data_IF_440130845419
#
_entry.id   IF_440130845419
#
_cell.length_a   1.000
_cell.length_b   1.000
_cell.length_c   1.000
_cell.angle_alpha   90.00
_cell.angle_beta   90.00
_cell.angle_gamma   90.00
#
_symmetry.space_group_name_H-M   'P 1'
#
loop_
_entity.id
_entity.type
_entity.pdbx_description
1 polymer ?
#
# COMPACT_ATOMS: atom_id res chain seq x y z
N UNK A 1 -40.35 -14.35 13.81
CA UNK A 1 -39.33 -15.29 13.48
C UNK A 1 -38.27 -13.76 12.63
N UNK A 2 -38.40 -13.43 11.49
CA UNK A 2 -37.96 -12.56 10.75
C UNK A 2 -37.30 -11.57 11.35
N UNK A 3 -37.86 -10.82 12.32
CA UNK A 3 -37.81 -9.56 12.81
C UNK A 3 -36.50 -10.01 13.80
N UNK A 4 -36.30 -11.07 14.24
CA UNK A 4 -35.67 -10.89 15.31
C UNK A 4 -33.82 -11.69 14.66
N UNK A 5 -33.80 -12.37 13.56
CA UNK A 5 -32.55 -12.66 13.19
C UNK A 5 -32.12 -10.77 12.48
N UNK A 6 -32.32 -9.91 11.93
CA UNK A 6 -32.45 -8.54 11.46
C UNK A 6 -31.80 -8.15 12.98
N UNK A 7 -31.72 -8.01 13.97
CA UNK A 7 -31.74 -7.54 14.99
C UNK A 7 -30.36 -8.26 15.81
N UNK A 8 -30.41 -9.52 15.24
CA UNK A 8 -28.99 -10.13 15.85
C UNK A 8 -28.30 -9.95 14.53
N UNK A 9 -28.42 -9.84 13.22
CA UNK A 9 -27.06 -9.55 12.50
C UNK A 9 -26.94 -7.79 12.38
N UNK A 10 -27.84 -6.97 13.23
CA UNK A 10 -27.13 -5.53 12.98
C UNK A 10 -26.26 -5.12 14.62
N UNK A 11 -26.13 -6.70 15.70
CA UNK A 11 -25.79 -6.53 16.68
C UNK A 11 -24.87 -7.19 17.00
N UNK A 12 -24.39 -8.35 15.84
CA UNK A 12 -23.04 -9.27 15.08
C UNK A 12 -22.05 -7.79 14.45
N UNK A 13 -22.47 -7.22 13.45
CA UNK A 13 -21.58 -6.13 13.17
C UNK A 13 -21.13 -5.02 13.84
N UNK A 14 -21.86 -5.05 15.36
CA UNK A 14 -21.14 -3.93 16.31
C UNK A 14 -20.02 -4.80 17.03
N UNK A 15 -20.12 -6.35 16.91
CA UNK A 15 -19.19 -6.50 17.73
C UNK A 15 -17.82 -6.89 17.24
N UNK A 16 -17.57 -6.03 16.47
CA UNK A 16 -16.03 -6.27 15.58
C UNK A 16 -15.08 -5.18 16.62
N UNK A 17 -14.41 -6.14 17.63
CA UNK A 17 -13.61 -5.02 19.00
C UNK A 17 -11.93 -4.91 18.30
N UNK A 18 -12.07 -3.85 17.40
CA UNK A 18 -10.79 -3.18 17.51
C UNK A 18 -11.22 -1.50 18.14
N UNK A 19 -10.16 -0.75 19.29
CA UNK A 19 -10.16 0.28 19.94
C UNK A 19 -10.32 1.49 18.45
N UNK A 20 -10.88 2.45 18.15
CA UNK A 20 -11.09 3.05 17.26
C UNK A 20 -10.13 3.43 16.88
N UNK A 21 -8.77 3.66 15.91
CA UNK A 21 -7.76 4.62 15.76
C UNK A 21 -8.38 5.65 15.14
N UNK A 22 -7.29 6.99 15.71
CA UNK A 22 -7.97 8.60 15.12
C UNK A 22 -8.19 8.62 13.83
N UNK A 23 -7.71 7.68 12.76
CA UNK A 23 -8.04 7.69 11.51
C UNK A 23 -9.82 6.27 10.83
N UNK A 24 -9.85 5.62 11.92
CA UNK A 24 -10.96 5.12 11.52
C UNK A 24 -12.28 5.60 11.57
N UNK A 25 -12.65 6.91 12.62
CA UNK A 25 -13.80 7.56 12.30
C UNK A 25 -13.97 8.27 10.96
N UNK A 26 -13.01 8.24 9.90
CA UNK A 26 -13.68 8.80 8.38
C UNK A 26 -14.14 7.65 7.79
N UNK A 27 -13.51 6.63 7.80
CA UNK A 27 -14.03 5.03 6.85
C UNK A 27 -15.27 4.68 7.46
N UNK A 28 -15.55 4.68 9.00
CA UNK A 28 -16.84 4.20 9.67
C UNK A 28 -18.03 5.12 9.51
N UNK A 29 -17.69 6.53 9.17
CA UNK A 29 -18.93 7.84 8.58
C UNK A 29 -18.91 7.24 7.67
N UNK A 30 -18.03 7.40 6.69
CA UNK A 30 -18.33 7.03 4.49
C UNK A 30 -19.40 5.34 4.86
N UNK A 31 -19.11 4.75 5.53
CA UNK A 31 -19.81 3.65 5.86
C UNK A 31 -21.11 3.72 6.37
N UNK A 32 -21.02 4.18 7.19
CA UNK A 32 -22.36 4.62 7.93
C UNK A 32 -23.25 5.34 7.01
N UNK A 33 -22.92 6.04 6.14
CA UNK A 33 -23.79 6.83 4.94
C UNK A 33 -24.00 5.81 4.67
N UNK A 34 -23.40 4.34 4.05
CA UNK A 34 -23.99 3.60 2.77
C UNK A 34 -24.59 2.76 3.76
N UNK A 35 -25.01 2.45 5.15
CA UNK A 35 -25.95 1.62 5.98
C UNK A 35 -27.56 2.16 6.13
N UNK A 36 -27.42 4.10 5.83
CA UNK A 36 -28.35 4.27 6.15
C UNK A 36 -29.41 4.23 4.35
N UNK A 37 -28.80 4.57 3.66
CA UNK A 37 -29.40 4.14 1.89
C UNK A 37 -30.23 2.95 1.64
N UNK A 38 -29.78 1.94 2.65
CA UNK A 38 -30.56 0.97 2.67
C UNK A 38 -32.31 1.30 3.14
N UNK A 39 -32.23 2.13 4.01
CA UNK A 39 -33.60 2.77 4.39
C UNK A 39 -34.25 2.63 3.07
N UNK A 40 -33.84 4.19 1.98
CA UNK A 40 -34.46 4.32 0.43
C UNK A 40 -34.84 3.46 0.06
N UNK A 41 -33.61 2.34 -0.05
CA UNK A 41 -33.46 0.76 -0.59
C UNK A 41 -35.10 0.42 -0.50
N UNK A 42 -35.95 -0.06 0.95
CA UNK A 42 -37.16 -0.04 0.96
C UNK A 42 -37.98 0.33 0.45
N UNK A 43 -37.90 2.11 0.42
CA UNK A 43 -38.92 2.48 -0.22
C UNK A 43 -38.87 2.51 -2.07
N UNK A 44 -38.00 1.94 -2.21
CA UNK A 44 -37.24 2.00 -3.76
C UNK A 44 -38.19 0.19 -3.99
N UNK A 45 -38.19 -0.33 -3.10
CA UNK A 45 -38.55 -1.57 -3.12
C UNK A 45 -40.37 -2.09 -3.08
N UNK A 46 -40.99 -0.65 -2.37
CA UNK A 46 -42.68 -0.51 -2.39
C UNK A 46 -42.56 0.31 -4.07
N UNK A 47 -41.60 1.07 -4.56
CA UNK A 47 -41.72 1.59 -5.83
C UNK A 47 -41.82 0.42 -6.81
N UNK A 48 -40.61 -0.45 -6.88
CA UNK A 48 -40.92 -1.59 -7.31
C UNK A 48 -42.09 -2.77 -7.60
N UNK A 49 -42.56 -2.99 -6.19
CA UNK A 49 -44.08 -3.38 -6.12
C UNK A 49 -45.10 -2.88 -6.02
N UNK A 50 -45.38 -1.74 -6.30
CA UNK A 50 -46.49 -0.91 -6.46
C UNK A 50 -46.77 -0.66 -8.23
N UNK A 51 -45.58 -0.44 -8.66
CA UNK A 51 -46.00 0.24 -10.26
C UNK A 51 -45.16 -0.72 -11.43
N UNK A 52 -44.02 -1.62 -11.10
CA UNK A 52 -44.02 -2.43 -12.26
C UNK A 52 -43.02 -1.75 -13.51
N UNK A 53 -42.94 -0.30 -13.48
CA UNK A 53 -42.62 0.32 -14.86
C UNK A 53 -40.98 0.54 -14.40
N UNK A 54 -40.55 -0.23 -15.38
CA UNK A 54 -38.67 -0.03 -15.21
C UNK A 54 -38.11 1.18 -15.21
N UNK A 55 -39.01 2.57 -16.00
CA UNK A 55 -37.78 3.47 -16.51
C UNK A 55 -38.38 4.71 -14.63
N UNK A 56 -39.07 4.14 -14.28
CA UNK A 56 -39.46 4.97 -12.39
C UNK A 56 -38.83 4.54 -11.52
N UNK A 57 -38.41 3.06 -11.90
CA UNK A 57 -37.13 2.66 -10.61
C UNK A 57 -35.88 3.13 -11.47
N UNK A 58 -35.38 3.50 -12.49
CA UNK A 58 -33.92 4.06 -13.13
C UNK A 58 -34.03 4.67 -12.73
N UNK A 59 -34.95 5.80 -12.54
CA UNK A 59 -35.09 7.15 -11.98
C UNK A 59 -34.81 7.11 -10.43
N UNK A 60 -35.24 6.43 -9.88
CA UNK A 60 -35.13 6.77 -8.68
C UNK A 60 -33.86 6.29 -8.50
N UNK A 61 -33.34 4.89 -8.74
CA UNK A 61 -31.44 4.51 -8.66
C UNK A 61 -30.72 5.53 -8.83
N UNK A 62 -30.88 6.58 -10.34
CA UNK A 62 -30.46 7.64 -10.86
C UNK A 62 -30.13 8.94 -10.07
N UNK A 63 -31.31 9.19 -9.23
CA UNK A 63 -31.15 10.25 -8.06
C UNK A 63 -30.44 9.80 -7.06
N UNK A 64 -30.78 8.76 -6.21
CA UNK A 64 -30.16 8.22 -5.26
C UNK A 64 -28.54 7.89 -5.52
N UNK A 65 -28.25 7.61 -6.74
CA UNK A 65 -26.41 7.48 -7.04
C UNK A 65 -25.90 9.16 -7.34
N UNK A 66 -27.13 9.69 -8.03
CA UNK A 66 -26.26 11.38 -8.37
C UNK A 66 -26.41 12.31 -6.74
N UNK A 67 -26.76 11.75 -5.69
CA UNK A 67 -26.95 12.01 -4.55
C UNK A 67 -25.62 11.82 -3.73
N UNK A 68 -25.26 10.14 -4.01
CA UNK A 68 -24.39 9.77 -3.18
C UNK A 68 -23.16 9.48 -4.09
N UNK A 69 -23.07 10.24 -5.01
CA UNK A 69 -21.81 10.00 -5.59
C UNK A 69 -20.81 11.73 -5.52
N UNK A 70 -21.27 12.46 -4.91
CA UNK A 70 -20.13 13.14 -4.60
C UNK A 70 -19.90 12.77 -2.94
N UNK A 71 -20.26 12.45 -2.28
CA UNK A 71 -20.23 11.91 -1.37
C UNK A 71 -18.98 10.61 -1.02
N UNK A 72 -19.72 9.95 -2.40
CA UNK A 72 -18.48 8.70 -2.38
C UNK A 72 -16.99 9.03 -3.26
N UNK A 73 -17.18 10.53 -3.62
CA UNK A 73 -15.90 11.15 -3.97
C UNK A 73 -15.63 11.52 -2.72
N UNK A 74 -16.25 12.60 -2.09
CA UNK A 74 -15.25 13.23 -0.49
C UNK A 74 -15.20 11.55 0.74
N UNK A 75 -15.63 10.74 0.28
CA UNK A 75 -15.16 9.83 1.37
C UNK A 75 -13.85 8.74 0.84
N UNK A 76 -13.84 8.89 -0.49
CA UNK A 76 -12.80 8.37 -1.28
C UNK A 76 -11.46 9.20 -1.07
N UNK A 77 -10.89 10.42 -0.14
CA UNK A 77 -10.26 11.04 -0.08
C UNK A 77 -10.12 11.55 1.18
N UNK A 78 -9.92 11.18 2.50
CA UNK A 78 -10.74 11.37 4.22
C UNK A 78 -9.21 11.75 4.56
N UNK A 79 -8.35 11.47 3.33
CA UNK A 79 -6.64 12.21 4.28
C UNK A 79 -5.87 13.24 3.52
N UNK A 80 -7.01 13.47 2.15
CA UNK A 80 -6.21 14.42 1.27
C UNK A 80 -5.15 13.69 0.35
N UNK A 81 -5.22 12.35 0.41
CA UNK A 81 -3.99 11.73 -0.33
C UNK A 81 -3.58 12.43 -1.81
N UNK A 82 -5.41 12.79 -2.24
CA UNK A 82 -5.54 13.27 -3.99
C UNK A 82 -4.67 14.53 -4.08
N UNK A 83 -4.09 14.89 -3.12
CA UNK A 83 -3.72 16.85 -3.01
C UNK A 83 -2.35 16.51 -3.39
N UNK A 84 -1.94 15.27 -2.16
CA UNK A 84 -0.47 15.11 -1.55
C UNK A 84 -0.09 14.24 -3.08
N UNK A 85 -0.86 13.47 -3.79
CA UNK A 85 -0.85 13.14 -4.93
C UNK A 85 -0.04 14.07 -6.26
N UNK A 86 -1.57 14.55 -6.16
CA UNK A 86 -1.34 15.96 -7.45
C UNK A 86 0.03 16.82 -7.02
N UNK A 87 0.43 17.16 -5.53
CA UNK A 87 1.67 18.05 -5.88
C UNK A 87 2.85 16.53 -5.84
N UNK A 88 3.21 15.80 -5.34
CA UNK A 88 4.06 14.53 -6.02
C UNK A 88 4.05 15.07 -7.54
N UNK A 89 3.05 14.86 -8.38
CA UNK A 89 3.31 14.60 -9.55
C UNK A 89 3.65 16.10 -10.32
N UNK A 90 3.43 16.87 -9.84
CA UNK A 90 3.17 17.88 -10.08
C UNK A 90 5.27 18.68 -10.36
N UNK A 91 5.53 18.49 -8.62
CA UNK A 91 6.85 18.60 -8.49
C UNK A 91 7.91 17.72 -9.22
N UNK A 92 7.28 16.21 -9.30
CA UNK A 92 8.58 15.49 -9.77
C UNK A 92 8.42 15.03 -11.32
N UNK A 93 7.34 15.52 -12.09
CA UNK A 93 6.85 15.18 -13.54
C UNK A 93 6.72 13.75 -13.46
N UNK A 94 6.50 13.24 -12.40
CA UNK A 94 6.51 11.65 -12.55
C UNK A 94 5.16 11.35 -11.92
N UNK A 95 4.42 9.77 -12.57
CA UNK A 95 3.15 9.38 -11.52
C UNK A 95 4.05 9.03 -10.33
N UNK A 96 3.22 9.05 -9.12
CA UNK A 96 3.54 9.04 -7.51
C UNK A 96 2.42 7.67 -7.10
N UNK A 97 3.22 6.83 -6.37
CA UNK A 97 2.17 5.68 -5.10
C UNK A 97 2.10 6.03 -4.08
N UNK A 98 1.05 5.41 -3.35
CA UNK A 98 0.97 6.09 -1.58
C UNK A 98 1.88 4.69 -1.13
N UNK A 99 2.69 5.20 -0.08
CA UNK A 99 3.13 4.50 0.95
C UNK A 99 2.33 5.08 2.65
N UNK A 100 1.65 4.31 3.42
CA UNK A 100 1.02 4.88 4.58
C UNK A 100 0.24 6.24 3.64
N UNK A 101 0.45 7.05 5.00
CA UNK A 101 0.26 8.42 4.46
C UNK A 101 0.57 9.55 3.17
N UNK A 102 1.62 9.13 2.78
CA UNK A 102 2.73 9.87 2.12
C UNK A 102 2.39 9.35 0.65
N UNK A 103 2.74 10.53 -0.30
CA UNK A 103 2.92 10.17 -1.98
C UNK A 103 4.37 9.94 -1.90
N UNK A 104 4.65 9.31 -2.87
CA UNK A 104 5.97 9.46 -3.69
C UNK A 104 6.07 9.00 -5.23
N UNK A 105 7.11 9.41 -5.37
CA UNK A 105 7.14 9.41 -6.93
C UNK A 105 7.49 7.72 -7.15
N UNK A 106 7.13 7.10 -8.01
CA UNK A 106 7.08 5.58 -8.73
C UNK A 106 8.36 5.20 -9.33
N UNK A 107 9.10 4.42 -8.48
CA UNK A 107 10.01 4.07 -8.93
C UNK A 107 10.62 3.91 -10.56
N UNK A 108 11.69 4.20 -11.24
CA UNK A 108 11.96 4.25 -12.51
C UNK A 108 12.11 2.96 -13.18
N UNK A 109 11.85 3.06 -14.21
CA UNK A 109 11.85 1.31 -15.10
C UNK A 109 13.08 0.53 -14.59
N UNK A 110 12.96 -0.69 -14.50
CA UNK A 110 13.30 -2.02 -13.60
C UNK A 110 13.78 -1.71 -12.25
N UNK A 111 12.69 -0.66 -11.43
CA UNK A 111 13.19 -0.87 -10.12
C UNK A 111 11.93 -1.06 -9.38
N UNK A 112 11.48 -1.01 -8.10
CA UNK A 112 10.21 -1.74 -7.43
C UNK A 112 10.53 -1.03 -5.87
N UNK A 113 9.49 -0.71 -5.15
CA UNK A 113 10.10 0.23 -3.57
C UNK A 113 10.31 -0.46 -3.01
N UNK A 114 11.22 -0.27 -1.87
CA UNK A 114 11.56 -1.17 -0.79
C UNK A 114 11.33 -0.22 0.28
N UNK A 115 10.13 -0.22 1.08
CA UNK A 115 9.33 0.27 2.04
C UNK A 115 9.17 2.05 1.30
N UNK A 116 8.89 2.24 2.00
CA UNK A 116 8.38 4.13 1.67
C UNK A 116 9.72 4.68 0.97
N UNK A 117 10.78 4.62 0.92
CA UNK A 117 11.40 5.61 0.66
C UNK A 117 12.58 4.98 -0.32
N UNK A 118 13.16 4.10 -0.85
CA UNK A 118 14.09 3.12 -1.63
C UNK A 118 13.12 2.63 -2.98
N UNK A 119 13.66 2.67 -4.03
CA UNK A 119 13.72 2.24 -4.86
C UNK A 119 15.02 1.17 -5.66
N UNK A 120 14.62 -0.29 -5.62
CA UNK A 120 15.62 -1.26 -5.86
C UNK A 120 15.34 -2.15 -6.92
N UNK A 121 16.62 -2.49 -7.83
CA UNK A 121 16.50 -3.15 -9.05
C UNK A 121 16.08 -4.81 -8.45
N UNK A 122 15.75 -5.69 -9.29
CA UNK A 122 15.34 -7.18 -9.13
C UNK A 122 16.65 -8.09 -9.21
N UNK A 123 16.66 -8.71 -8.59
CA UNK A 123 18.12 -9.67 -8.57
C UNK A 123 18.00 -10.49 -10.31
N UNK A 124 18.61 -10.99 -10.58
CA UNK A 124 18.87 -11.46 -11.70
C UNK A 124 18.73 -13.02 -11.76
N UNK A 125 18.24 -13.93 -13.09
CA UNK A 125 17.60 -15.58 -12.87
C UNK A 125 18.42 -15.52 -12.17
N UNK A 126 18.37 -16.63 -11.14
CA UNK A 126 19.60 -17.76 -10.25
C UNK A 126 20.03 -17.60 -9.16
N UNK A 127 19.77 -15.97 -9.03
CA UNK A 127 20.25 -15.37 -7.82
C UNK A 127 18.98 -15.15 -6.79
N UNK A 128 19.22 -15.44 -5.37
CA UNK A 128 18.30 -15.29 -4.67
C UNK A 128 18.05 -13.63 -4.05
N UNK A 129 16.97 -13.04 -3.71
CA UNK A 129 16.41 -11.75 -3.27
C UNK A 129 16.97 -12.15 -1.77
N UNK A 130 18.15 -11.21 -1.10
CA UNK A 130 18.13 -11.30 0.45
C UNK A 130 18.24 -9.62 0.86
N UNK A 131 17.21 -9.04 0.19
CA UNK A 131 17.25 -7.92 0.41
C UNK A 131 17.82 -6.90 -0.38
N UNK A 132 18.81 -5.92 0.29
CA UNK A 132 19.59 -5.08 -0.47
C UNK A 132 20.78 -5.26 -1.44
N UNK A 133 20.67 -7.49 -1.15
CA UNK A 133 22.10 -7.93 -1.57
C UNK A 133 20.79 -9.05 -2.93
N UNK A 134 21.93 -9.38 -3.63
CA UNK A 134 21.51 -10.40 -4.42
C UNK A 134 22.32 -11.70 -4.30
N UNK A 135 21.76 -12.89 -3.52
CA UNK A 135 22.93 -14.33 -2.97
C UNK A 135 23.45 -14.87 -4.24
N UNK A 136 24.41 -15.20 -4.45
CA UNK A 136 25.07 -15.87 -5.30
C UNK A 136 24.49 -17.39 -5.76
N UNK A 137 24.52 -17.40 -6.91
CA UNK A 137 24.36 -19.12 -6.62
C UNK A 137 25.47 -20.10 -6.17
N UNK A 138 25.52 -21.25 -6.09
CA UNK A 138 26.24 -22.07 -5.66
C UNK A 138 27.92 -21.88 -6.17
N UNK A 139 28.78 -21.49 -5.59
CA UNK A 139 30.19 -22.20 -5.85
C UNK A 139 30.66 -23.17 -5.79
N UNK A 140 31.80 -23.54 -6.40
CA UNK A 140 32.38 -24.93 -6.29
C UNK A 140 33.45 -24.88 -6.42
N UNK A 141 34.33 -26.00 -5.75
CA UNK A 141 35.79 -26.10 -5.20
C UNK A 141 36.25 -26.75 -6.86
N UNK A 142 37.80 -26.41 -7.22
CA UNK A 142 38.32 -26.88 -8.32
C UNK A 142 39.47 -27.86 -7.81
N UNK A 143 39.30 -28.18 -6.88
CA UNK A 143 39.94 -29.52 -6.35
C UNK A 143 41.31 -28.40 -5.30
N UNK A 144 42.09 -29.86 -4.68
CA UNK A 144 43.55 -28.99 -4.06
C UNK A 144 44.42 -28.38 -5.05
N UNK A 145 44.33 -28.54 -6.36
CA UNK A 145 45.13 -27.89 -7.00
C UNK A 145 46.63 -29.06 -7.22
N UNK A 146 47.24 -28.52 -8.08
CA UNK A 146 48.84 -28.94 -8.63
C UNK A 146 50.23 -28.59 -7.64
N UNK A 147 50.00 -29.25 -7.28
CA UNK A 147 51.61 -28.02 -6.24
C UNK A 147 52.94 -28.51 -7.12
N UNK A 148 54.06 -28.38 -7.16
CA UNK A 148 55.32 -28.69 -7.13
C UNK A 148 55.66 -30.17 -6.60
N UNK A 149 55.98 -30.96 -7.30
CA UNK A 149 56.74 -32.44 -7.11
C UNK A 149 57.81 -32.51 -7.16
N UNK A 150 58.53 -33.56 -6.53
CA UNK A 150 59.82 -34.49 -6.48
C UNK A 150 59.80 -34.73 -8.27
N UNK A 151 60.74 -33.83 -8.99
CA UNK A 151 61.05 -34.33 -10.23
C UNK A 151 60.71 -33.01 -11.05
N UNK A 152 59.76 -32.34 -10.25
CA UNK A 152 59.93 -31.11 -11.24
C UNK A 152 60.65 -30.45 -11.37
N UNK A 153 61.13 -29.29 -12.39
CA UNK A 153 61.87 -28.61 -12.14
C UNK A 153 62.09 -27.36 -11.70
N UNK A 154 62.87 -26.27 -11.17
CA UNK A 154 62.81 -25.16 -9.85
C UNK A 154 61.71 -23.82 -10.34
N UNK A 155 60.75 -24.64 -10.92
CA UNK A 155 59.49 -23.64 -11.38
C UNK A 155 58.29 -24.47 -11.46
N UNK A 156 57.26 -24.08 -11.49
CA UNK A 156 55.78 -24.80 -11.78
C UNK A 156 55.27 -25.18 -13.40
N UNK A 157 56.48 -25.27 -14.01
CA UNK A 157 55.92 -26.20 -15.57
C UNK A 157 55.46 -27.44 -15.16
N UNK A 158 56.12 -28.19 -14.19
CA UNK A 158 55.76 -29.60 -14.20
C UNK A 158 53.89 -30.02 -13.81
N UNK A 159 54.00 -28.73 -12.99
CA UNK A 159 52.72 -28.64 -12.27
C UNK A 159 51.82 -28.34 -13.08
N UNK A 160 52.22 -27.50 -14.08
CA UNK A 160 50.90 -26.97 -15.29
C UNK A 160 50.27 -27.92 -16.57
N UNK A 161 51.84 -28.43 -16.52
CA UNK A 161 51.63 -29.49 -17.19
C UNK A 161 50.69 -30.54 -17.19
N UNK A 162 50.60 -31.38 -15.93
CA UNK A 162 50.10 -32.34 -14.89
C UNK A 162 48.67 -31.39 -15.21
N UNK A 163 48.17 -30.29 -14.83
CA UNK A 163 47.13 -29.48 -14.72
C UNK A 163 46.60 -29.51 -16.20
N UNK A 164 46.85 -29.07 -17.14
CA UNK A 164 46.52 -29.43 -18.62
C UNK A 164 46.59 -29.76 -19.23
N UNK A 165 47.01 -31.37 -18.61
CA UNK A 165 46.48 -33.13 -19.22
C UNK A 165 45.37 -33.21 -18.27
N UNK A 166 44.98 -32.76 -17.22
CA UNK A 166 43.91 -33.42 -16.27
C UNK A 166 42.51 -32.45 -16.50
N UNK A 167 43.00 -31.26 -17.06
CA UNK A 167 41.73 -30.28 -17.58
C UNK A 167 41.58 -29.42 -18.48
N UNK A 168 40.82 -29.28 -19.40
CA UNK A 168 41.12 -28.68 -21.29
C UNK A 168 40.55 -27.53 -20.49
N UNK A 169 39.70 -26.98 -20.14
CA UNK A 169 39.79 -25.52 -19.84
C UNK A 169 40.99 -24.76 -19.43
N UNK A 170 42.06 -25.62 -19.42
CA UNK A 170 43.18 -24.38 -18.97
C UNK A 170 43.22 -24.49 -17.62
N UNK A 171 44.65 -24.00 -17.42
CA UNK A 171 45.23 -24.11 -15.98
C UNK A 171 45.84 -22.32 -15.62
N UNK A 172 45.70 -22.03 -13.93
CA UNK A 172 46.57 -20.59 -13.53
C UNK A 172 46.98 -20.90 -12.54
N UNK A 173 47.66 -20.21 -11.98
CA UNK A 173 48.65 -19.63 -10.83
C UNK A 173 48.01 -19.76 -9.52
N UNK A 174 47.76 -19.77 -8.48
CA UNK A 174 47.34 -19.46 -7.28
C UNK A 174 48.68 -19.22 -6.20
N UNK A 175 49.43 -18.72 -5.95
CA UNK A 175 50.90 -18.76 -5.24
C UNK A 175 51.82 -19.69 -6.02
N UNK A 176 51.88 -20.80 -4.98
CA UNK A 176 52.90 -21.70 -5.47
C UNK A 176 51.79 -22.57 -6.30
N UNK A 177 50.63 -22.70 -6.36
CA UNK A 177 49.93 -24.04 -6.49
C UNK A 177 49.54 -23.61 -7.77
N UNK A 178 48.98 -24.46 -9.09
CA UNK A 178 48.40 -24.72 -9.99
C UNK A 178 47.12 -25.18 -9.91
N UNK A 179 46.19 -24.19 -10.42
CA UNK A 179 44.75 -24.95 -10.52
C UNK A 179 44.11 -24.96 -11.48
N UNK A 180 42.84 -25.44 -11.81
CA UNK A 180 42.08 -25.41 -13.46
C UNK A 180 41.29 -24.38 -13.33
N UNK A 181 41.09 -23.48 -14.42
CA UNK A 181 40.39 -22.65 -14.44
C UNK A 181 39.34 -22.43 -14.30
N UNK A 182 38.19 -21.57 -13.77
CA UNK A 182 37.06 -21.52 -13.55
C UNK A 182 36.35 -21.70 -14.84
N UNK A 183 35.00 -22.42 -14.35
CA UNK A 183 34.43 -22.07 -15.83
C UNK A 183 33.54 -20.50 -16.24
N UNK A 184 33.15 -20.75 -17.24
CA UNK A 184 32.72 -19.86 -18.02
C UNK A 184 31.25 -19.07 -16.81
N UNK A 185 31.46 -17.59 -16.25
CA UNK A 185 30.63 -16.72 -15.62
C UNK A 185 31.28 -17.22 -14.05
N UNK A 186 32.62 -17.54 -13.74
CA UNK A 186 32.71 -18.11 -12.60
C UNK A 186 34.05 -17.27 -11.97
N UNK A 187 34.66 -16.47 -11.41
CA UNK A 187 36.04 -16.36 -10.73
C UNK A 187 36.61 -16.91 -9.71
N UNK A 188 37.89 -17.11 -9.51
CA UNK A 188 38.28 -17.38 -8.32
C UNK A 188 38.56 -16.60 -7.16
N UNK A 189 38.01 -17.88 -6.38
CA UNK A 189 37.72 -16.68 -4.87
C UNK A 189 39.07 -17.42 -4.15
N UNK A 190 39.96 -17.20 -3.68
CA UNK A 190 40.99 -17.66 -3.30
C UNK A 190 41.44 -18.67 -3.89
N UNK A 191 41.92 -19.28 -3.40
CA UNK A 191 43.05 -20.27 -4.01
C UNK A 191 42.36 -22.08 -4.99
N UNK A 192 40.95 -21.88 -4.38
CA UNK A 192 40.48 -23.15 -4.48
C UNK A 192 39.07 -23.05 -4.67
N UNK A 193 38.25 -22.14 -4.72
CA UNK A 193 36.71 -22.14 -4.76
C UNK A 193 36.40 -21.05 -6.23
N UNK A 194 35.92 -21.56 -7.00
CA UNK A 194 35.08 -20.50 -8.18
C UNK A 194 33.70 -20.04 -7.90
N UNK A 195 33.21 -18.68 -7.78
CA UNK A 195 32.45 -17.93 -7.21
C UNK A 195 31.62 -17.48 -8.30
N UNK A 196 30.36 -18.03 -8.53
CA UNK A 196 29.62 -16.67 -9.24
C UNK A 196 30.30 -15.42 -10.23
N UNK A 197 30.18 -15.19 -10.83
CA UNK A 197 30.33 -13.29 -11.19
C UNK A 197 29.35 -12.93 -11.41
N UNK A 198 29.37 -11.30 -10.31
CA UNK A 198 28.32 -10.51 -10.33
C UNK A 198 27.79 -9.79 -12.18
N UNK A 199 26.48 -9.35 -11.82
CA UNK A 199 25.89 -9.07 -12.96
C UNK A 199 26.75 -7.54 -13.33
N UNK A 200 27.01 -6.74 -14.29
CA UNK A 200 27.67 -5.25 -14.50
C UNK A 200 26.79 -5.01 -13.56
N UNK A 201 27.12 -3.36 -13.05
CA UNK A 201 26.68 -2.50 -12.47
C UNK A 201 26.36 -3.08 -11.13
N UNK A 202 26.81 -4.39 -10.61
CA UNK A 202 26.60 -4.61 -9.20
C UNK A 202 27.78 -4.77 -8.33
N UNK A 203 28.38 -4.61 -7.25
CA UNK A 203 29.83 -4.88 -6.69
C UNK A 203 29.29 -6.49 -5.93
N UNK A 204 30.38 -6.46 -6.64
CA UNK A 204 30.63 -8.31 -5.53
C UNK A 204 31.28 -7.92 -4.16
N UNK A 205 30.41 -8.73 -2.92
CA UNK A 205 30.48 -8.55 -1.91
C UNK A 205 31.05 -9.80 -0.68
N UNK A 206 31.47 -10.78 -1.91
CA UNK A 206 31.63 -12.25 -2.11
C UNK A 206 30.82 -13.48 -1.61
N UNK A 207 30.00 -13.90 -0.76
CA UNK A 207 28.76 -14.47 -1.08
C UNK A 207 27.92 -13.60 -1.68
N UNK A 208 27.61 -12.47 -1.77
CA UNK A 208 26.42 -11.59 -2.97
C UNK A 208 26.97 -10.89 -4.10
N UNK A 209 25.90 -10.00 -4.54
CA UNK A 209 26.21 -8.73 -4.91
C UNK A 209 25.61 -7.71 -4.70
N UNK A 210 25.63 -6.61 -4.44
CA UNK A 210 24.72 -5.43 -4.19
C UNK A 210 24.13 -4.68 -5.52
N UNK A 211 22.88 -4.60 -4.88
CA UNK A 211 21.76 -4.25 -6.02
C UNK A 211 22.24 -2.79 -6.32
N UNK A 212 22.36 -1.89 -7.02
CA UNK A 212 21.71 -0.51 -7.70
C UNK A 212 20.36 -0.23 -6.56
N UNK A 213 20.77 0.70 -6.03
CA UNK A 213 19.54 1.20 -5.18
C UNK A 213 19.54 2.65 -4.85
N UNK A 214 18.32 3.11 -5.23
CA UNK A 214 18.56 4.92 -5.12
C UNK A 214 17.28 5.64 -4.05
N UNK A 215 17.17 6.56 -3.35
CA UNK A 215 16.21 7.27 -2.96
C UNK A 215 15.29 8.11 -3.46
N UNK A 216 13.88 7.84 -2.94
CA UNK A 216 12.78 8.94 -3.94
C UNK A 216 12.22 9.74 -3.12
N UNK A 217 13.26 10.15 -2.33
CA UNK A 217 12.99 11.32 -1.28
C UNK A 217 12.09 10.93 0.24
N UNK A 218 12.28 12.15 0.80
CA UNK A 218 11.35 11.93 1.92
C UNK A 218 9.90 11.77 1.30
N UNK A 219 9.43 11.92 0.47
CA UNK A 219 7.82 11.90 -0.07
C UNK A 219 7.03 13.36 0.14
N UNK A 220 5.87 13.26 -0.05
CA UNK A 220 4.73 14.28 0.23
C UNK A 220 3.60 13.75 0.95
N UNK A 221 3.67 14.45 2.05
CA UNK A 221 3.28 13.86 3.24
C UNK A 221 1.27 14.15 2.99
N UNK A 222 0.24 14.00 3.43
CA UNK A 222 -0.91 14.62 3.70
C UNK A 222 -0.93 16.16 4.73
N UNK A 223 -1.30 16.99 3.52
CA UNK A 223 -1.55 18.30 4.85
C UNK A 223 -2.88 18.52 4.65
N UNK A 224 -3.58 18.62 5.84
CA UNK A 224 -5.47 18.48 5.81
C UNK A 224 -5.23 19.87 5.09
N UNK A 225 -4.53 20.88 5.48
CA UNK A 225 -4.98 21.98 5.06
C UNK A 225 -4.74 22.11 3.12
N UNK A 226 -4.53 21.45 2.48
CA UNK A 226 -4.84 21.22 1.09
C UNK A 226 -6.15 20.85 1.04
N UNK A 227 -6.91 19.61 2.01
CA UNK A 227 -8.30 19.83 1.45
C UNK A 227 -9.59 20.56 1.18
N UNK A 228 -9.61 20.72 -0.04
CA UNK A 228 -10.86 21.43 -0.85
C UNK A 228 -11.86 21.77 0.42
N UNK A 229 -12.14 20.82 1.20
CA UNK A 229 -13.13 20.78 1.95
C UNK A 229 -13.12 20.44 3.44
N UNK A 230 -11.75 21.79 3.80
CA UNK A 230 -11.24 21.87 5.06
C UNK A 230 -11.75 22.44 6.09
N UNK A 231 -12.88 22.99 5.53
CA UNK A 231 -14.58 23.62 6.73
C UNK A 231 -14.98 22.19 6.99
N UNK A 232 -15.55 21.40 6.27
CA UNK A 232 -16.35 19.96 6.00
C UNK A 232 -16.04 19.24 7.23
N UNK A 233 -14.67 19.13 7.60
CA UNK A 233 -13.92 17.88 8.35
C UNK A 233 -13.38 18.46 9.40
N UNK A 234 -13.28 20.35 9.98
CA UNK A 234 -12.85 20.58 11.35
C UNK A 234 -14.26 20.56 11.55
N UNK A 235 -15.44 20.30 11.03
CA UNK A 235 -16.89 19.87 12.11
C UNK A 235 -16.82 19.88 13.37
N UNK A 236 -16.66 20.11 14.26
CA UNK A 236 -15.94 20.13 15.68
C UNK A 236 -17.52 19.42 16.22
N UNK A 237 -18.15 18.33 16.75
CA UNK A 237 -19.39 18.46 17.13
C UNK A 237 -19.54 18.83 18.68
N UNK A 238 -18.18 19.81 19.42
CA UNK A 238 -18.71 20.19 20.50
C UNK A 238 -19.91 21.13 20.99
N UNK A 239 -19.97 21.95 19.58
CA UNK A 239 -21.18 22.96 19.64
C UNK A 239 -22.72 21.80 20.47
N UNK A 240 -22.64 20.39 19.87
CA UNK A 240 -23.66 19.65 20.22
C UNK A 240 -23.45 18.62 21.55
N UNK A 241 -22.52 18.61 22.29
CA UNK A 241 -21.87 18.10 23.08
C UNK A 241 -22.65 18.05 24.65
N UNK A 242 -23.47 19.64 24.60
CA UNK A 242 -23.97 20.10 25.63
C UNK A 242 -25.35 19.22 25.46
N UNK A 243 -26.08 19.03 24.18
CA UNK A 243 -27.72 18.78 23.95
C UNK A 243 -27.97 17.18 24.60
N UNK A 244 -29.40 17.07 24.80
CA UNK A 244 -29.59 15.81 25.72
C UNK A 244 -29.94 14.71 24.20
N UNK A 245 -29.81 13.52 24.68
CA UNK A 245 -30.01 12.47 23.70
C UNK A 245 -30.80 12.62 22.78
N UNK A 246 -32.15 12.98 23.69
CA UNK A 246 -33.49 13.20 22.80
C UNK A 246 -33.31 14.53 21.90
N UNK A 247 -33.07 15.51 22.23
CA UNK A 247 -32.85 16.82 21.76
C UNK A 247 -31.42 16.27 20.03
N UNK A 248 -30.85 15.53 20.36
CA UNK A 248 -29.72 14.86 19.76
C UNK A 248 -30.23 14.34 18.30
N UNK A 249 -31.32 13.43 18.95
CA UNK A 249 -32.15 12.84 17.98
C UNK A 249 -33.26 13.84 17.46
N UNK A 250 -33.51 15.07 17.67
CA UNK A 250 -34.35 15.61 17.53
C UNK A 250 -33.82 16.60 16.44
N UNK A 251 -32.77 17.24 16.34
CA UNK A 251 -31.54 17.84 15.69
C UNK A 251 -31.31 16.62 14.29
N UNK A 252 -30.73 15.67 14.94
CA UNK A 252 -30.70 14.67 13.48
C UNK A 252 -31.63 14.38 12.71
N UNK A 253 -32.97 14.58 13.19
CA UNK A 253 -34.11 14.28 12.40
C UNK A 253 -34.47 16.14 10.80
N UNK A 254 -34.02 17.20 12.11
CA UNK A 254 -34.35 18.43 11.40
C UNK A 254 -33.27 18.70 10.34
N UNK A 255 -31.87 18.16 10.52
CA UNK A 255 -30.72 18.56 9.86
C UNK A 255 -31.36 17.23 8.42
N UNK A 256 -31.54 16.57 8.46
CA UNK A 256 -31.86 14.86 7.68
C UNK A 256 -32.80 15.45 6.83
N UNK A 257 -34.11 15.97 7.45
CA UNK A 257 -35.15 17.07 6.60
C UNK A 257 -34.90 18.39 5.84
N UNK A 258 -34.04 19.22 6.49
CA UNK A 258 -33.27 20.18 5.68
C UNK A 258 -32.14 19.59 4.50
N UNK A 259 -31.66 18.80 4.61
CA UNK A 259 -30.70 18.06 3.82
C UNK A 259 -31.76 17.52 2.12
N UNK A 260 -32.72 16.89 2.72
CA UNK A 260 -33.78 16.11 1.47
C UNK A 260 -34.42 17.62 0.92
N UNK A 261 -34.86 18.64 1.63
CA UNK A 261 -35.50 19.77 1.30
C UNK A 261 -34.65 20.66 0.59
N UNK A 262 -33.40 20.87 0.02
CA UNK A 262 -32.59 21.49 -0.50
C UNK A 262 -31.56 20.49 -1.38
N UNK A 263 -31.93 19.44 -2.05
CA UNK A 263 -31.24 18.97 -2.41
C UNK A 263 -31.07 19.08 -3.95
N UNK A 264 -31.77 20.09 -4.04
CA UNK A 264 -31.45 21.18 -5.73
C UNK A 264 -30.10 22.30 -5.63
N UNK A 265 -30.01 22.27 -4.57
CA UNK A 265 -29.01 23.77 -4.01
C UNK A 265 -27.81 22.51 -3.37
N UNK A 266 -26.85 22.54 -3.85
CA UNK A 266 -25.86 21.87 -3.38
C UNK A 266 -24.74 22.19 -2.42
N UNK A 267 -24.52 23.95 -2.01
CA UNK A 267 -23.98 24.16 -1.20
C UNK A 267 -24.73 24.33 0.19
N UNK A 268 -26.34 24.26 0.15
CA UNK A 268 -26.68 24.01 1.35
C UNK A 268 -27.20 22.40 1.83
N UNK A 269 -27.03 21.57 0.75
CA UNK A 269 -27.11 20.24 0.40
C UNK A 269 -25.96 19.96 1.85
N UNK A 270 -24.61 20.37 1.03
CA UNK A 270 -23.83 19.93 1.52
C UNK A 270 -23.41 20.69 3.16
N UNK A 271 -23.65 21.56 3.68
CA UNK A 271 -24.37 22.23 4.72
C UNK A 271 -24.81 21.35 5.95
N UNK A 272 -26.13 21.13 5.41
CA UNK A 272 -26.88 20.15 6.13
C UNK A 272 -26.26 19.03 6.37
N UNK A 273 -25.49 18.10 5.30
CA UNK A 273 -24.97 17.02 5.86
C UNK A 273 -23.48 17.46 7.06
N UNK A 274 -23.07 18.23 6.60
CA UNK A 274 -22.39 18.76 8.01
C UNK A 274 -22.70 18.76 9.19
N UNK A 275 -23.61 19.37 9.40
CA UNK A 275 -24.33 19.81 10.81
C UNK A 275 -25.22 18.37 10.99
N UNK A 276 -26.03 17.83 10.15
CA UNK A 276 -26.61 16.14 10.58
C UNK A 276 -25.27 15.32 11.04
N UNK A 277 -23.84 15.23 10.42
CA UNK A 277 -22.98 14.56 10.94
C UNK A 277 -22.27 15.07 12.41
N UNK A 278 -22.03 16.33 12.97
CA UNK A 278 -21.36 16.71 13.79
C UNK A 278 -22.88 16.14 15.08
N UNK A 279 -23.69 16.43 14.69
CA UNK A 279 -25.43 15.80 15.85
C UNK A 279 -24.92 14.33 16.16
N UNK A 280 -24.51 13.84 14.85
CA UNK A 280 -24.61 11.80 15.03
C UNK A 280 -23.19 11.75 15.61
N UNK A 281 -22.18 12.34 15.78
CA UNK A 281 -20.73 12.74 16.16
C UNK A 281 -21.03 12.48 17.65
N UNK A 282 -21.96 13.87 18.07
CA UNK A 282 -22.44 13.94 19.75
C UNK A 282 -23.24 12.81 20.06
N UNK A 283 -24.14 12.17 19.30
CA UNK A 283 -24.64 11.09 19.85
C UNK A 283 -24.09 10.08 20.56
N UNK A 284 -23.59 9.71 19.33
CA UNK A 284 -22.28 8.31 19.79
C UNK A 284 -21.53 8.48 20.66
N UNK A 285 -21.11 9.74 21.13
CA UNK A 285 -20.20 9.73 22.46
C UNK A 285 -20.89 9.94 23.90
N UNK A 286 -22.45 10.66 23.60
CA UNK A 286 -22.94 10.80 24.75
C UNK A 286 -23.84 9.03 24.73
N UNK A 287 -24.43 8.30 24.27
CA UNK A 287 -24.64 6.90 23.66
C UNK A 287 -23.81 6.15 24.57
N UNK A 288 -22.61 6.09 24.31
CA UNK A 288 -21.92 5.13 24.84
C UNK A 288 -21.04 5.72 26.32
N UNK A 289 -20.98 6.61 26.83
CA UNK A 289 -21.41 6.98 27.71
C UNK A 289 -22.13 6.79 29.06
N UNK A 290 -23.85 6.29 28.65
CA UNK A 290 -24.55 5.78 28.84
C UNK A 290 -24.34 4.34 29.17
N UNK A 291 -23.91 3.49 28.72
CA UNK A 291 -23.61 1.95 28.52
C UNK A 291 -22.11 1.57 29.39
N UNK A 292 -21.12 2.34 29.93
CA UNK A 292 -20.71 2.34 31.04
C UNK A 292 -20.98 2.45 32.56
#
# INVERSE_FOLDING_TARGET
MQKQFLIIALLLIASVSSKPDLLQGNILRCLGTIGNSVKDITSLIAVIAEKGDLVSILKAIGNVFGQIQPLMQECSNPICLTEAQQRCQAQTGKPCEQYGAIMYPKCGDGFHNVGCCLCESQCPPGFRDDGLFCAKPSAYGRGAGYPWKFGDGFNLNGATQRCQHDNSQGCESYGLIIYPKCSQGYHNFGCCICSPDCPAGTTDIGVSCTKPVYGRGVGYPMFYEDCPNKKLLRASSEDYLSYSVEDLKQKMVEHSQNFVSNQEDQDKSVESAIELSKVMAAFEVKTSKLNQ
#
